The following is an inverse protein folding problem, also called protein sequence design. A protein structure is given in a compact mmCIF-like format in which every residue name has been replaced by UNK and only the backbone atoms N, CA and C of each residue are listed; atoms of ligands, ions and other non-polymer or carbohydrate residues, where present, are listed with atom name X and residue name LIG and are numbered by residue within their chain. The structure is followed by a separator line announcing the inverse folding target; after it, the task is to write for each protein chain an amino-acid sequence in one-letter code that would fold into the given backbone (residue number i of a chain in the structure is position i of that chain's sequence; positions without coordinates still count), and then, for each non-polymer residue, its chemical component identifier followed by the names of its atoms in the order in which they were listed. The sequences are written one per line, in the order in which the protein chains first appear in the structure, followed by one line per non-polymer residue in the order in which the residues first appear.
data_IF_465893271294
#
_entry.id   IF_465893271294
#
_cell.length_a   1.000
_cell.length_b   1.000
_cell.length_c   1.000
_cell.angle_alpha   90.00
_cell.angle_beta   90.00
_cell.angle_gamma   90.00
#
_symmetry.space_group_name_H-M   'P 1'
#
loop_
_entity.id
_entity.type
_entity.pdbx_description
1 polymer ?
#
# COMPACT_ATOMS: atom_id res chain seq x y z
N UNK A 1 0.25 -40.81 4.52
CA UNK A 1 0.01 -39.34 4.73
C UNK A 1 1.83 -39.32 5.05
N UNK A 2 2.76 -38.82 4.46
CA UNK A 2 4.22 -38.79 4.64
C UNK A 2 4.26 -37.47 4.92
N UNK A 3 5.27 -37.45 5.82
CA UNK A 3 5.85 -36.55 6.62
C UNK A 3 6.43 -35.40 5.89
N UNK A 4 5.56 -33.97 5.36
CA UNK A 4 6.27 -33.14 4.47
C UNK A 4 6.88 -32.48 5.91
N UNK A 5 8.28 -32.83 6.39
CA UNK A 5 8.69 -32.04 7.30
C UNK A 5 9.93 -32.14 7.20
N UNK A 6 10.46 -31.25 5.69
CA UNK A 6 11.61 -31.13 5.05
C UNK A 6 11.35 -29.57 4.02
N UNK A 7 12.36 -28.38 4.47
CA UNK A 7 12.42 -27.84 3.80
C UNK A 7 11.73 -26.78 2.82
N UNK A 8 10.24 -26.67 3.66
CA UNK A 8 9.36 -25.96 2.99
C UNK A 8 9.39 -24.23 2.71
N UNK A 9 11.02 -23.81 3.61
CA UNK A 9 11.25 -22.68 3.77
C UNK A 9 12.23 -22.10 2.17
N UNK A 10 12.55 -22.72 1.74
CA UNK A 10 13.49 -22.38 0.69
C UNK A 10 12.60 -22.80 -1.09
N UNK A 11 11.82 -23.52 -1.11
CA UNK A 11 11.23 -24.33 -2.05
C UNK A 11 10.20 -23.45 -2.44
N UNK A 12 9.00 -23.32 -1.88
CA UNK A 12 8.29 -21.90 -1.87
C UNK A 12 8.55 -21.14 -2.38
N UNK A 13 9.32 -19.92 -2.66
CA UNK A 13 9.81 -19.14 -2.95
C UNK A 13 10.44 -18.92 -4.71
N UNK A 14 11.22 -20.20 -4.93
CA UNK A 14 11.90 -20.28 -6.29
C UNK A 14 11.06 -20.34 -6.91
N UNK A 15 9.88 -21.37 -7.33
CA UNK A 15 8.61 -21.24 -8.05
C UNK A 15 7.76 -19.81 -8.26
N UNK A 16 7.94 -19.36 -7.41
CA UNK A 16 7.00 -17.75 -7.41
C UNK A 16 7.71 -17.18 -8.94
N UNK A 17 9.09 -16.93 -8.76
CA UNK A 17 9.85 -16.17 -9.68
C UNK A 17 11.26 -16.93 -10.72
N UNK A 18 10.11 -18.27 -10.70
CA UNK A 18 10.55 -19.26 -12.43
C UNK A 18 10.27 -18.25 -13.69
N UNK A 19 11.12 -17.83 -14.39
CA UNK A 19 11.55 -17.37 -15.95
C UNK A 19 10.16 -17.36 -16.24
N UNK A 20 9.44 -19.14 -16.60
CA UNK A 20 8.38 -19.31 -17.34
C UNK A 20 7.12 -18.68 -16.72
N UNK A 21 6.81 -18.07 -15.50
CA UNK A 21 5.78 -17.80 -14.90
C UNK A 21 5.51 -16.17 -14.75
N UNK A 22 6.68 -15.72 -15.65
CA UNK A 22 6.49 -14.13 -15.47
C UNK A 22 6.95 -13.34 -16.86
N UNK A 23 6.25 -12.35 -17.00
CA UNK A 23 6.09 -11.56 -17.86
C UNK A 23 7.19 -11.00 -18.54
N UNK A 24 7.28 -10.49 -19.41
CA UNK A 24 8.51 -9.59 -20.04
C UNK A 24 8.76 -8.32 -19.11
N UNK A 25 9.97 -8.11 -18.91
CA UNK A 25 10.11 -6.27 -17.88
C UNK A 25 9.59 -5.65 -18.53
N UNK A 26 9.35 -4.93 -19.27
CA UNK A 26 8.80 -4.16 -20.83
C UNK A 26 7.24 -4.32 -20.63
N UNK A 27 6.88 -5.33 -20.20
CA UNK A 27 5.40 -5.25 -20.85
C UNK A 27 5.06 -5.15 -19.32
N UNK A 28 5.43 -5.88 -18.20
CA UNK A 28 5.34 -5.63 -16.58
C UNK A 28 5.21 -3.79 -16.07
N UNK A 29 6.37 -3.33 -16.67
CA UNK A 29 6.05 -1.61 -16.63
C UNK A 29 5.43 -0.88 -17.26
N UNK A 30 5.00 -1.42 -18.16
CA UNK A 30 3.81 -1.06 -19.42
C UNK A 30 2.83 -0.65 -18.80
N UNK A 31 2.39 -2.16 -18.50
CA UNK A 31 0.70 -2.35 -17.34
C UNK A 31 0.77 -1.77 -16.32
N UNK A 32 2.29 -1.84 -15.52
CA UNK A 32 2.11 -0.73 -14.16
C UNK A 32 1.82 0.87 -14.52
N UNK A 33 2.57 1.22 -15.20
CA UNK A 33 1.49 2.36 -15.39
C UNK A 33 0.56 2.76 -16.26
N UNK A 34 0.10 1.76 -16.64
CA UNK A 34 -1.02 2.14 -17.93
C UNK A 34 -2.07 1.74 -16.49
N UNK A 35 -2.01 0.63 -15.22
CA UNK A 35 -2.49 0.70 -14.70
C UNK A 35 -2.73 1.70 -13.16
N UNK A 36 -1.76 2.17 -13.15
CA UNK A 36 -1.82 3.59 -12.33
C UNK A 36 -2.39 4.74 -12.54
N UNK A 37 -2.41 4.84 -14.37
CA UNK A 37 -2.98 5.67 -14.84
C UNK A 37 -4.21 5.51 -14.66
N UNK A 38 -5.14 4.73 -15.30
CA UNK A 38 -6.07 4.11 -14.77
C UNK A 38 -6.66 4.45 -13.50
N UNK A 39 -6.45 3.94 -12.20
CA UNK A 39 -6.37 3.80 -10.99
C UNK A 39 -6.72 5.58 -10.56
N UNK A 40 -5.80 6.44 -11.14
CA UNK A 40 -5.60 7.87 -10.68
C UNK A 40 -7.03 8.48 -11.55
N UNK A 41 -7.33 7.82 -12.63
CA UNK A 41 -8.55 8.60 -13.61
C UNK A 41 -9.67 8.14 -12.57
N UNK A 42 -9.75 6.79 -12.38
CA UNK A 42 -11.18 6.48 -11.53
C UNK A 42 -11.01 7.12 -10.29
N UNK A 43 -10.24 7.09 -9.62
CA UNK A 43 -10.44 7.64 -8.11
C UNK A 43 -10.64 9.24 -8.58
N UNK A 44 -10.09 9.90 -9.47
CA UNK A 44 -10.83 11.28 -10.02
C UNK A 44 -12.73 11.10 -10.09
N UNK A 45 -12.44 10.15 -11.32
CA UNK A 45 -13.87 10.11 -11.34
C UNK A 45 -14.92 9.57 -9.72
N UNK A 46 -14.50 9.16 -8.74
CA UNK A 46 -15.47 8.64 -7.79
C UNK A 46 -15.06 9.72 -6.79
N UNK A 47 -14.04 10.52 -6.76
CA UNK A 47 -13.61 11.76 -5.98
C UNK A 47 -15.05 13.13 -6.35
N UNK A 48 -15.01 13.21 -7.78
CA UNK A 48 -16.14 13.93 -8.76
C UNK A 48 -17.57 13.39 -8.44
N UNK A 49 -17.71 12.33 -8.39
CA UNK A 49 -19.34 11.54 -8.20
C UNK A 49 -19.64 11.52 -6.62
N UNK A 50 -18.86 11.78 -6.04
CA UNK A 50 -19.01 11.59 -4.74
C UNK A 50 -19.51 13.05 -3.71
N UNK A 51 -18.27 13.74 -4.37
CA UNK A 51 -17.94 15.08 -3.80
C UNK A 51 -19.36 16.14 -3.42
N UNK A 52 -20.40 16.29 -4.66
CA UNK A 52 -21.78 16.86 -4.94
C UNK A 52 -22.61 17.05 -3.55
N UNK A 53 -21.98 15.54 -2.88
CA UNK A 53 -22.84 15.10 -1.68
C UNK A 53 -22.41 15.72 -0.56
N UNK A 54 -20.97 15.76 -0.79
CA UNK A 54 -20.44 16.96 0.88
C UNK A 54 -20.66 17.99 0.98
N UNK A 55 -20.43 18.76 1.91
CA UNK A 55 -20.11 20.34 1.87
C UNK A 55 -19.09 20.81 1.29
N UNK A 56 -19.30 21.57 0.13
CA UNK A 56 -18.14 22.74 -0.48
C UNK A 56 -18.79 21.69 -1.92
N UNK A 57 -19.09 20.47 -1.83
CA UNK A 57 -18.89 19.98 -3.53
C UNK A 57 -17.99 19.82 -3.87
N UNK A 58 -18.33 19.85 -5.44
CA UNK A 58 -17.12 20.02 -6.73
C UNK A 58 -16.14 20.98 -6.13
N UNK A 59 -16.44 22.32 -5.83
CA UNK A 59 -15.43 23.12 -5.66
C UNK A 59 -14.80 23.37 -5.00
N UNK A 60 -14.97 22.62 -3.52
CA UNK A 60 -14.21 22.33 -2.67
C UNK A 60 -12.87 20.83 -2.78
N UNK A 61 -12.07 21.37 -2.87
CA UNK A 61 -10.49 20.39 -3.00
C UNK A 61 -10.82 19.05 -1.70
N UNK A 62 -10.80 19.29 -0.65
CA UNK A 62 -11.12 18.66 0.25
C UNK A 62 -12.52 17.42 0.13
N UNK A 63 -13.64 18.59 -0.22
CA UNK A 63 -14.64 17.45 -0.44
C UNK A 63 -14.45 16.34 -1.69
N UNK A 64 -13.61 16.44 -2.56
CA UNK A 64 -12.93 16.11 -3.53
C UNK A 64 -11.90 15.13 -3.57
N UNK A 65 -11.56 14.97 -2.50
CA UNK A 65 -10.25 14.33 -1.70
C UNK A 65 -11.28 13.29 -0.60
N UNK A 66 -12.24 13.61 0.06
CA UNK A 66 -12.58 12.92 0.78
C UNK A 66 -13.42 11.82 -0.25
N UNK A 67 -14.01 12.34 -1.43
CA UNK A 67 -14.78 11.10 -2.14
C UNK A 67 -13.72 10.56 -2.70
N UNK A 68 -12.91 10.88 -2.91
CA UNK A 68 -11.25 9.77 -3.50
C UNK A 68 -11.28 9.04 -2.63
N UNK A 69 -11.44 9.32 -1.44
CA UNK A 69 -10.79 8.93 -0.57
C UNK A 69 -12.17 7.27 -0.41
N UNK A 70 -13.36 7.61 -0.06
CA UNK A 70 -14.30 6.98 -0.02
C UNK A 70 -14.84 5.92 -1.23
N UNK A 71 -14.27 6.31 -2.30
CA UNK A 71 -14.66 5.35 -3.13
C UNK A 71 -13.60 4.71 -3.74
N UNK A 72 -12.26 4.71 -2.93
CA UNK A 72 -11.06 4.27 -3.01
C UNK A 72 -11.02 2.45 -3.30
N UNK A 73 -11.83 1.85 -2.35
CA UNK A 73 -11.61 0.46 -2.36
C UNK A 73 -12.44 -0.36 -3.44
N UNK A 74 -13.37 0.38 -4.06
CA UNK A 74 -14.45 -0.12 -5.06
C UNK A 74 -13.46 0.23 -6.50
N UNK A 75 -12.64 1.14 -6.56
CA UNK A 75 -11.87 1.04 -7.55
C UNK A 75 -10.28 0.53 -7.53
N UNK A 76 -9.62 -0.17 -6.45
CA UNK A 76 -8.45 -0.87 -5.74
C UNK A 76 -9.25 -2.18 -6.54
N UNK A 77 -10.58 -2.32 -6.04
CA UNK A 77 -10.59 -3.73 -6.54
C UNK A 77 -10.47 -4.12 -7.76
N UNK A 78 -11.42 -3.27 -8.66
CA UNK A 78 -11.02 -3.21 -10.24
C UNK A 78 -9.83 -3.05 -10.78
N UNK A 79 -8.63 -2.30 -10.17
CA UNK A 79 -7.52 -2.16 -10.66
C UNK A 79 -6.98 -3.49 -10.70
N UNK A 80 -7.12 -4.08 -9.29
CA UNK A 80 -6.30 -5.11 -8.58
C UNK A 80 -6.78 -6.28 -9.53
N UNK A 81 -8.33 -6.17 -9.87
CA UNK A 81 -8.78 -7.43 -10.95
C UNK A 81 -8.40 -7.11 -12.33
N UNK A 82 -8.14 -5.56 -12.42
CA UNK A 82 -7.59 -5.71 -14.43
C UNK A 82 -5.91 -6.33 -13.63
N UNK A 83 -5.43 -5.73 -13.27
CA UNK A 83 -4.05 -6.45 -13.09
C UNK A 83 -3.34 -7.73 -13.45
N UNK A 84 -4.24 -8.68 -12.52
CA UNK A 84 -4.75 -10.11 -12.46
C UNK A 84 -5.06 -10.52 -13.65
N UNK A 85 -5.97 -10.06 -14.24
CA UNK A 85 -6.58 -10.56 -15.98
C UNK A 85 -5.34 -10.20 -16.98
N UNK A 86 -4.50 -9.05 -16.49
CA UNK A 86 -3.68 -8.77 -17.97
C UNK A 86 -2.14 -9.29 -17.37
N UNK A 87 -1.53 -10.22 -16.44
CA UNK A 87 -0.80 -10.33 -15.79
C UNK A 87 -0.82 -12.19 -16.58
N UNK A 88 -2.06 -12.15 -17.41
CA UNK A 88 -1.59 -13.61 -18.57
C UNK A 88 -1.70 -13.39 -20.00
N UNK A 89 -1.24 -11.88 -20.13
CA UNK A 89 -0.56 -11.68 -21.41
C UNK A 89 0.90 -12.37 -21.69
N UNK A 90 1.12 -12.74 -23.02
CA UNK A 90 2.32 -13.43 -23.15
C UNK A 90 2.93 -14.38 -22.19
N UNK A 91 1.88 -15.18 -21.62
CA UNK A 91 1.81 -16.16 -21.20
C UNK A 91 2.70 -16.46 -19.92
N UNK A 92 2.19 -15.62 -19.17
CA UNK A 92 2.75 -14.73 -17.91
C UNK A 92 1.44 -16.09 -17.07
N UNK A 93 1.74 -16.50 -15.63
CA UNK A 93 0.98 -17.29 -14.98
C UNK A 93 0.67 -16.31 -14.04
N UNK A 94 -1.21 -15.69 -14.04
CA UNK A 94 -1.05 -14.42 -12.88
C UNK A 94 -1.16 -15.14 -11.63
N UNK A 95 -1.55 -16.46 -10.93
CA UNK A 95 -1.46 -16.79 -9.81
C UNK A 95 -0.02 -16.79 -9.20
N UNK A 96 1.15 -16.91 -9.84
CA UNK A 96 2.26 -16.88 -10.01
C UNK A 96 3.11 -15.29 -9.95
N UNK A 97 2.64 -14.53 -10.95
CA UNK A 97 3.43 -13.03 -10.83
C UNK A 97 2.48 -12.09 -10.23
N UNK A 98 1.30 -12.77 -9.65
CA UNK A 98 0.73 -11.42 -8.36
C UNK A 98 1.48 -12.22 -7.02
N UNK A 99 1.48 -13.31 -6.69
CA UNK A 99 1.58 -14.15 -5.54
C UNK A 99 0.29 -14.20 -4.48
N UNK A 100 -0.98 -13.90 -5.47
CA UNK A 100 -2.19 -13.49 -4.35
C UNK A 100 -2.70 -15.16 -4.11
N UNK A 101 -1.74 -15.95 -3.20
CA UNK A 101 -2.43 -17.10 -2.53
C UNK A 101 -2.09 -17.44 -0.60
N UNK A 102 -3.17 -17.64 -0.55
CA UNK A 102 -3.39 -17.85 0.71
C UNK A 102 -2.48 -18.21 1.82
N UNK A 103 -1.37 -17.85 2.54
CA UNK A 103 -0.26 -18.69 2.75
C UNK A 103 -0.90 -19.52 3.90
N UNK A 104 -0.33 -20.70 4.53
CA UNK A 104 -0.82 -21.75 5.33
C UNK A 104 0.11 -20.99 7.33
N UNK A 105 -0.80 -20.02 7.28
CA UNK A 105 -0.23 -19.24 8.94
C UNK A 105 -0.27 -19.40 10.07
N UNK A 106 -1.78 -20.14 9.95
CA UNK A 106 -3.16 -19.88 10.89
C UNK A 106 -2.80 -18.71 11.54
N UNK A 107 -3.56 -18.49 12.44
CA UNK A 107 -4.52 -17.41 12.89
C UNK A 107 -3.29 -16.52 13.89
N UNK A 108 -2.39 -17.50 14.92
CA UNK A 108 -1.73 -16.75 15.81
C UNK A 108 0.08 -16.83 14.43
N UNK A 109 0.04 -16.99 13.32
CA UNK A 109 0.99 -16.61 12.60
C UNK A 109 1.01 -15.21 11.89
N UNK A 110 -0.70 -15.16 11.74
CA UNK A 110 -0.85 -13.64 11.19
C UNK A 110 -0.97 -12.74 11.95
N UNK A 111 -1.21 -13.25 13.37
CA UNK A 111 -0.89 -11.98 14.72
C UNK A 111 0.57 -11.90 14.47
N UNK A 112 1.25 -12.65 14.85
CA UNK A 112 2.62 -12.54 15.09
C UNK A 112 3.26 -11.50 13.67
N UNK A 113 3.33 -11.89 12.69
CA UNK A 113 3.95 -11.58 11.52
C UNK A 113 3.08 -9.66 11.48
N UNK A 114 2.21 -10.19 11.59
CA UNK A 114 1.31 -8.23 11.49
C UNK A 114 1.97 -7.47 12.80
N UNK A 115 1.99 -8.00 13.78
CA UNK A 115 1.96 -7.41 15.30
C UNK A 115 3.92 -7.33 14.96
N UNK A 116 4.64 -7.95 14.45
CA UNK A 116 5.91 -7.83 14.69
C UNK A 116 6.33 -6.58 13.72
N UNK A 117 5.49 -6.66 12.25
CA UNK A 117 6.13 -6.05 11.28
C UNK A 117 5.21 -4.27 11.83
N UNK A 118 4.14 -4.17 12.18
CA UNK A 118 3.97 -3.09 13.29
C UNK A 118 5.33 -2.66 14.24
N UNK A 119 5.46 -3.70 15.42
CA UNK A 119 6.81 -2.74 16.39
C UNK A 119 7.61 -2.33 15.72
N UNK A 120 8.14 -3.76 14.19
CA UNK A 120 9.40 -3.12 13.75
C UNK A 120 9.12 -1.70 12.85
N UNK A 121 8.57 -1.82 12.16
CA UNK A 121 7.70 0.00 12.09
C UNK A 121 8.32 1.20 12.97
N UNK A 122 7.13 0.73 13.93
CA UNK A 122 7.79 1.66 15.22
C UNK A 122 9.14 2.15 15.64
N UNK A 123 9.83 0.87 15.85
CA UNK A 123 10.97 0.55 16.31
C UNK A 123 11.87 1.56 15.03
N UNK A 124 11.92 1.55 13.53
CA UNK A 124 12.35 2.34 12.41
C UNK A 124 12.01 4.10 12.44
N UNK A 125 10.91 4.37 13.27
CA UNK A 125 10.53 5.66 13.29
C UNK A 125 11.34 5.97 14.66
N UNK A 126 11.57 5.59 15.77
CA UNK A 126 11.99 5.59 16.84
C UNK A 126 13.62 6.25 16.46
N UNK A 127 13.99 4.95 15.26
CA UNK A 127 15.68 5.21 15.09
C UNK A 127 15.59 6.34 14.22
N UNK A 128 14.94 6.27 13.56
CA UNK A 128 14.99 7.92 12.54
C UNK A 128 15.10 8.74 13.72
N UNK A 129 14.03 9.34 14.45
CA UNK A 129 13.71 9.73 15.29
C UNK A 129 15.12 10.58 16.09
N UNK A 130 15.70 9.64 16.87
CA UNK A 130 17.19 9.35 17.98
C UNK A 130 17.84 9.84 16.61
N UNK A 131 18.07 9.54 15.44
CA UNK A 131 19.33 9.66 14.35
C UNK A 131 19.41 11.68 14.19
N UNK A 132 17.77 11.56 14.01
CA UNK A 132 18.12 12.95 13.19
C UNK A 132 17.57 14.27 14.11
N UNK A 133 17.12 13.40 15.27
CA UNK A 133 16.67 14.94 16.18
C UNK A 133 15.16 15.51 15.71
N UNK A 134 14.38 14.80 14.56
CA UNK A 134 13.09 15.03 14.01
C UNK A 134 12.01 15.64 15.16
N UNK A 135 11.41 16.59 15.34
CA UNK A 135 10.54 16.73 15.82
C UNK A 135 8.95 16.31 14.74
N UNK A 136 8.84 15.23 15.86
CA UNK A 136 7.19 14.76 14.97
C UNK A 136 5.87 15.39 15.04
N UNK A 137 5.84 16.70 16.24
CA UNK A 137 4.43 17.31 15.99
C UNK A 137 4.78 18.22 14.91
N UNK A 138 5.90 18.48 13.77
CA UNK A 138 5.72 19.20 12.95
C UNK A 138 4.75 18.10 11.85
N UNK A 139 4.61 17.29 12.22
CA UNK A 139 3.80 16.18 10.75
C UNK A 139 2.68 16.14 11.03
N UNK A 140 2.23 16.14 12.39
CA UNK A 140 0.93 16.20 12.86
C UNK A 140 -0.39 17.56 12.12
N UNK A 141 -1.66 17.42 12.20
CA UNK A 141 -2.36 18.32 11.70
C UNK A 141 -2.85 18.76 13.39
N UNK A 142 -2.79 20.33 12.85
CA UNK A 142 -3.21 21.10 14.38
C UNK A 142 -4.20 20.72 14.76
N UNK A 143 -4.63 21.18 15.98
CA UNK A 143 -6.05 21.30 16.75
C UNK A 143 -7.47 21.42 15.50
N UNK A 144 -6.95 22.60 14.63
CA UNK A 144 -8.43 23.16 13.80
C UNK A 144 -8.28 22.14 12.16
N UNK A 145 -7.24 21.01 12.27
CA UNK A 145 -7.45 20.10 10.97
C UNK A 145 -6.33 20.71 10.36
N UNK A 146 -5.67 21.57 10.28
CA UNK A 146 -5.24 22.32 8.97
C UNK A 146 -3.41 21.42 9.22
N UNK A 147 -3.08 20.69 7.86
CA UNK A 147 -1.50 20.33 7.98
C UNK A 147 -0.71 21.09 7.93
N UNK A 148 0.54 20.92 8.33
CA UNK A 148 1.87 21.68 7.84
C UNK A 148 2.17 21.15 6.63
N UNK A 149 1.51 20.22 5.79
CA UNK A 149 2.34 20.18 4.56
C UNK A 149 1.45 20.63 3.34
N UNK A 150 1.92 20.97 2.45
CA UNK A 150 1.59 21.27 1.58
C UNK A 150 0.89 20.52 0.03
N UNK A 151 0.38 21.46 -0.37
CA UNK A 151 0.06 20.27 -1.40
C UNK A 151 -1.38 19.06 -1.30
N UNK A 152 -0.78 18.17 -2.45
CA UNK A 152 -1.88 16.71 -2.06
C UNK A 152 -1.73 16.23 -0.72
N UNK A 153 -0.39 15.76 -0.23
CA UNK A 153 -0.56 15.41 1.16
C UNK A 153 -0.44 15.51 2.13
N UNK A 154 -1.08 17.40 2.04
CA UNK A 154 -1.88 18.58 3.47
C UNK A 154 -3.37 18.02 2.89
N UNK A 155 -3.63 18.56 1.64
CA UNK A 155 -5.25 18.00 1.47
C UNK A 155 -5.31 16.40 2.17
N UNK A 156 -5.19 15.47 1.84
CA UNK A 156 -5.44 14.03 2.00
C UNK A 156 -5.08 14.07 3.76
N UNK A 157 -4.27 14.69 4.72
CA UNK A 157 -3.79 14.73 5.81
C UNK A 157 -5.54 15.60 6.52
N UNK A 158 -6.20 16.86 5.47
CA UNK A 158 -6.94 17.59 6.28
C UNK A 158 -8.39 16.57 5.79
N UNK A 159 -8.68 16.25 4.86
CA UNK A 159 -9.56 15.52 4.29
C UNK A 159 -9.70 14.03 5.41
N UNK A 160 -8.78 13.29 5.94
CA UNK A 160 -9.00 12.36 6.83
C UNK A 160 -9.22 12.69 8.12
N UNK A 161 -8.75 14.00 8.73
CA UNK A 161 -9.11 14.51 9.68
C UNK A 161 -11.07 15.05 9.60
N UNK A 162 -11.01 15.49 8.63
CA UNK A 162 -12.35 16.13 8.72
C UNK A 162 -13.20 14.70 8.53
N UNK A 163 -12.88 13.60 7.91
CA UNK A 163 -13.47 12.41 8.11
C UNK A 163 -13.43 11.83 9.85
N UNK A 164 -12.48 11.88 10.12
CA UNK A 164 -12.32 11.29 11.23
C UNK A 164 -13.48 12.52 12.45
N UNK A 165 -14.08 13.92 11.99
CA UNK A 165 -15.25 14.15 12.81
C UNK A 165 -16.49 13.92 12.41
N UNK A 166 -16.51 13.09 11.59
CA UNK A 166 -17.94 12.73 10.69
C UNK A 166 -17.79 10.99 10.86
N UNK A 167 -18.25 10.25 12.09
CA UNK A 167 -17.53 8.91 12.78
C UNK A 167 -18.82 8.50 11.49
N UNK A 168 -19.35 8.31 11.03
CA UNK A 168 -20.29 7.51 9.77
C UNK A 168 -19.42 7.03 8.34
N UNK A 169 -19.01 8.49 7.89
CA UNK A 169 -18.10 8.86 7.00
C UNK A 169 -16.99 8.02 7.42
N UNK A 170 -16.09 8.33 8.44
CA UNK A 170 -15.20 7.79 8.68
C UNK A 170 -15.43 6.23 9.00
N UNK A 171 -16.02 5.06 9.32
CA UNK A 171 -16.03 4.15 9.23
C UNK A 171 -16.44 3.31 7.61
N UNK A 172 -17.00 4.44 7.01
CA UNK A 172 -16.87 3.82 6.06
C UNK A 172 -15.51 4.09 5.02
N UNK A 173 -14.98 5.49 5.53
CA UNK A 173 -13.15 5.24 4.35
C UNK A 173 -12.28 4.48 5.25
N UNK A 174 -12.20 3.99 6.45
CA UNK A 174 -11.94 2.86 6.55
C UNK A 174 -11.04 1.44 5.74
N UNK A 175 -12.23 1.09 5.29
CA UNK A 175 -12.00 -0.02 4.88
C UNK A 175 -11.31 0.40 3.12
N UNK A 176 -11.65 1.48 2.73
CA UNK A 176 -10.82 2.25 1.57
C UNK A 176 -9.30 2.17 1.78
N UNK A 177 -9.06 3.00 2.80
CA UNK A 177 -7.55 3.31 3.72
C UNK A 177 -6.36 1.68 4.04
N UNK A 178 -7.52 1.11 4.60
CA UNK A 178 -6.80 0.02 5.56
C UNK A 178 -6.78 -1.59 4.50
N UNK A 179 -7.64 -1.32 3.38
CA UNK A 179 -7.94 -2.54 2.15
C UNK A 179 -7.50 -1.93 0.58
N UNK A 180 -8.36 -0.74 0.58
CA UNK A 180 -8.62 -0.39 -0.90
C UNK A 180 -6.94 0.31 -1.36
N UNK A 181 -6.53 0.70 -0.84
CA UNK A 181 -4.75 1.90 -0.94
C UNK A 181 -3.57 0.18 -0.98
N UNK A 182 -3.56 -0.29 0.07
CA UNK A 182 -2.71 -1.24 0.12
C UNK A 182 -2.85 -2.47 -0.77
N UNK A 183 -4.10 -2.51 -1.26
CA UNK A 183 -4.21 -4.20 -2.15
C UNK A 183 -4.14 -3.48 -3.43
N UNK A 184 -4.30 -2.05 -3.88
CA UNK A 184 -3.46 -1.57 -5.28
C UNK A 184 -2.25 -1.24 -5.48
N UNK A 185 -1.43 -1.06 -4.16
CA UNK A 185 -0.46 -0.80 -4.33
C UNK A 185 0.50 -1.93 -4.15
N UNK A 186 0.09 -2.88 -3.51
CA UNK A 186 1.28 -3.95 -3.04
C UNK A 186 0.55 -5.23 -4.57
N UNK A 187 -0.34 -4.76 -5.34
CA UNK A 187 -0.69 -5.26 -6.23
C UNK A 187 0.41 -4.78 -7.95
N UNK A 188 0.40 -3.68 -7.53
CA UNK A 188 1.41 -3.15 -8.31
C UNK A 188 2.55 -2.95 -8.44
N UNK A 189 3.38 -2.83 -7.46
CA UNK A 189 4.43 -2.63 -6.98
C UNK A 189 4.80 -4.24 -6.60
N UNK A 190 4.01 -5.06 -5.88
CA UNK A 190 4.70 -6.46 -5.63
C UNK A 190 4.59 -7.88 -6.44
N UNK A 191 3.16 -7.30 -7.41
CA UNK A 191 2.73 -8.53 -8.36
C UNK A 191 3.35 -8.58 -9.65
N UNK A 192 2.88 -7.95 -10.55
CA UNK A 192 3.91 -8.84 -12.20
C UNK A 192 5.39 -8.06 -11.86
N UNK A 193 5.10 -6.68 -11.83
CA UNK A 193 6.20 -5.64 -12.09
C UNK A 193 7.23 -6.53 -10.91
N UNK A 194 7.32 -7.26 -9.72
CA UNK A 194 8.06 -7.73 -8.70
C UNK A 194 9.11 -8.90 -9.50
N UNK A 195 7.81 -9.85 -9.85
CA UNK A 195 8.12 -10.87 -10.57
C UNK A 195 9.10 -11.23 -11.48
N UNK A 196 8.38 -9.83 -12.45
CA UNK A 196 9.71 -9.74 -13.80
C UNK A 196 10.82 -9.57 -13.54
N UNK A 197 11.27 -8.39 -12.43
CA UNK A 197 12.23 -7.66 -11.62
C UNK A 197 13.32 -8.55 -11.47
N UNK A 198 12.45 -9.50 -10.97
CA UNK A 198 13.53 -10.72 -9.84
C UNK A 198 14.50 -11.68 -10.91
N UNK A 199 13.74 -11.71 -12.06
CA UNK A 199 13.95 -12.31 -13.72
C UNK A 199 15.40 -11.54 -14.19
N UNK A 200 16.06 -10.57 -13.68
CA UNK A 200 16.89 -9.83 -14.03
C UNK A 200 17.92 -10.43 -13.34
N UNK A 201 19.02 -9.25 -14.04
CA UNK A 201 20.52 -9.93 -13.43
C UNK A 201 20.71 -8.90 -11.76
N UNK A 202 19.66 -8.26 -11.44
CA UNK A 202 19.56 -7.53 -10.37
C UNK A 202 18.37 -8.76 -9.17
N UNK A 203 18.18 -10.18 -9.43
CA UNK A 203 17.38 -10.63 -8.76
C UNK A 203 16.25 -9.99 -7.94
N UNK A 204 16.10 -10.71 -6.95
CA UNK A 204 15.04 -10.75 -6.21
C UNK A 204 15.14 -9.59 -5.01
N UNK A 205 16.36 -9.59 -4.05
CA UNK A 205 16.81 -8.42 -3.60
C UNK A 205 16.66 -6.74 -4.44
N UNK A 206 17.73 -6.72 -5.86
CA UNK A 206 17.08 -5.58 -6.50
C UNK A 206 15.78 -5.01 -6.57
N UNK A 207 14.58 -6.38 -7.31
CA UNK A 207 13.03 -6.20 -7.06
C UNK A 207 12.97 -5.53 -5.89
N UNK A 208 13.17 -5.94 -4.51
CA UNK A 208 12.85 -5.43 -3.52
C UNK A 208 13.13 -3.94 -3.68
N UNK A 209 14.79 -3.30 -3.55
CA UNK A 209 15.22 -2.48 -3.56
C UNK A 209 14.31 -1.19 -4.74
N UNK A 210 14.07 -1.94 -5.61
CA UNK A 210 13.79 -0.66 -7.40
C UNK A 210 12.19 -0.64 -6.63
N UNK A 211 11.29 -1.68 -6.32
CA UNK A 211 9.79 -1.54 -6.12
C UNK A 211 9.44 -0.89 -5.20
N UNK A 212 10.42 -1.13 -3.71
CA UNK A 212 10.37 0.05 -2.48
C UNK A 212 10.45 1.61 -3.10
N UNK A 213 11.93 1.65 -3.62
CA UNK A 213 12.01 2.85 -4.16
C UNK A 213 11.19 3.51 -5.43
N UNK A 214 10.80 3.14 -6.45
CA UNK A 214 9.25 3.33 -6.86
C UNK A 214 8.46 3.79 -6.61
N UNK A 215 7.69 3.20 -5.36
CA UNK A 215 6.58 3.20 -4.26
C UNK A 215 6.55 4.50 -3.72
N UNK A 216 8.31 4.80 -3.15
CA UNK A 216 8.38 5.88 -2.39
C UNK A 216 8.34 7.18 -3.30
N UNK A 217 8.72 6.99 -4.41
CA UNK A 217 9.01 8.44 -5.31
C UNK A 217 7.39 8.70 -5.51
N UNK A 218 6.60 8.13 -6.01
CA UNK A 218 5.03 8.66 -5.60
C UNK A 218 4.61 9.27 -4.75
N UNK A 219 5.15 8.91 -3.73
CA UNK A 219 4.69 10.14 -2.36
C UNK A 219 5.35 10.95 -2.51
N UNK A 220 6.24 11.78 -3.75
CA UNK A 220 7.01 12.66 -3.45
C UNK A 220 6.66 14.06 -3.25
N UNK A 221 5.30 14.35 -2.55
CA UNK A 221 4.38 15.62 -2.16
C UNK A 221 4.64 15.25 -0.92
N UNK A 222 5.07 14.17 -0.04
CA UNK A 222 5.01 13.89 1.36
C UNK A 222 6.59 14.76 2.25
N UNK A 223 6.12 14.90 3.23
CA UNK A 223 7.81 15.41 3.81
C UNK A 223 8.74 14.23 3.71
N UNK A 224 9.72 14.81 3.18
CA UNK A 224 11.15 13.82 3.27
C UNK A 224 11.53 12.60 3.86
N UNK A 225 10.60 12.96 5.55
CA UNK A 225 11.16 11.96 6.57
C UNK A 225 10.04 10.61 6.01
N UNK A 226 8.29 11.22 5.49
CA UNK A 226 7.35 10.21 5.16
C UNK A 226 8.09 9.45 4.24
N UNK A 227 8.67 9.90 3.14
CA UNK A 227 9.26 9.54 1.87
C UNK A 227 10.13 8.48 2.12
N UNK A 228 10.67 8.79 3.24
CA UNK A 228 12.45 7.96 3.43
C UNK A 228 11.48 6.78 4.99
N UNK A 229 10.75 6.92 5.42
CA UNK A 229 9.49 5.70 6.31
C UNK A 229 8.57 4.73 5.08
N UNK A 230 8.28 5.75 4.51
CA UNK A 230 7.75 3.99 3.08
C UNK A 230 8.50 3.76 2.49
N UNK A 231 9.73 4.09 2.07
CA UNK A 231 10.99 3.24 1.30
C UNK A 231 10.34 2.49 2.48
N UNK A 232 11.53 2.63 3.77
CA UNK A 232 11.61 1.47 4.77
C UNK A 232 10.43 0.39 4.58
N UNK A 233 9.30 1.07 4.37
CA UNK A 233 8.25 0.31 4.92
C UNK A 233 8.27 -0.73 3.27
N UNK A 234 8.35 0.13 2.63
CA UNK A 234 8.75 -0.96 0.98
C UNK A 234 9.78 -2.49 1.02
N UNK A 235 10.93 -1.74 1.46
CA UNK A 235 11.81 -3.02 1.69
C UNK A 235 11.22 -3.97 2.99
N UNK A 236 10.50 -3.98 4.04
CA UNK A 236 9.87 -4.61 5.00
C UNK A 236 8.65 -5.13 4.45
N UNK A 237 8.13 -4.97 3.59
CA UNK A 237 7.03 -5.66 2.75
C UNK A 237 7.73 -6.58 1.79
N UNK A 238 8.77 -6.03 0.84
CA UNK A 238 9.57 -7.15 0.21
C UNK A 238 9.69 -7.79 0.64
N UNK A 239 10.89 -7.59 1.99
CA UNK A 239 11.32 -8.90 2.68
C UNK A 239 9.92 -9.78 3.10
N UNK A 240 9.02 -9.41 3.20
CA UNK A 240 8.16 -10.33 3.93
C UNK A 240 7.30 -10.90 2.96
N UNK A 241 6.93 -10.43 1.40
CA UNK A 241 7.00 -11.08 0.07
C UNK A 241 7.97 -12.36 0.32
N UNK A 242 9.32 -11.79 -0.22
CA UNK A 242 10.55 -13.13 0.00
C UNK A 242 9.95 -13.97 0.90
N UNK A 243 9.64 -13.76 1.90
CA UNK A 243 9.77 -14.90 3.29
C UNK A 243 8.57 -15.88 3.11
N UNK A 244 7.24 -14.93 2.71
CA UNK A 244 6.21 -16.01 2.51
C UNK A 244 5.85 -16.53 1.68
N UNK A 245 6.13 -15.60 0.25
CA UNK A 245 5.50 -15.70 -1.09
C UNK A 245 4.38 -15.43 -1.57
N UNK A 246 3.35 -14.60 -0.30
CA UNK A 246 2.40 -14.33 -0.66
C UNK A 246 1.85 -13.25 -0.49
N UNK A 247 1.08 -12.07 -1.42
CA UNK A 247 0.90 -10.97 -1.51
C UNK A 247 -0.10 -10.41 -0.29
N UNK A 248 -0.84 -11.55 0.20
CA UNK A 248 -1.88 -11.10 1.21
C UNK A 248 -1.08 -10.78 2.62
N UNK A 249 -0.21 -11.36 2.41
CA UNK A 249 1.52 -11.41 3.95
C UNK A 249 1.70 -9.40 4.06
N UNK A 250 1.83 -9.25 2.55
CA UNK A 250 2.26 -7.83 2.80
C UNK A 250 0.91 -6.68 2.65
N UNK A 251 -0.46 -7.19 2.09
CA UNK A 251 -1.45 -6.19 2.33
C UNK A 251 -2.13 -6.18 3.26
N UNK A 252 -1.99 -7.11 4.36
CA UNK A 252 -2.80 -7.05 5.78
C UNK A 252 -1.77 -6.44 6.65
N UNK A 253 -0.46 -6.45 6.56
CA UNK A 253 1.09 -6.04 7.07
C UNK A 253 0.39 -4.17 6.71
N UNK A 254 0.83 -4.23 5.46
CA UNK A 254 0.63 -2.89 5.29
C UNK A 254 -1.06 -1.79 5.63
N UNK A 255 -2.16 -3.06 5.34
CA UNK A 255 -3.21 -2.00 5.57
C UNK A 255 -3.39 -2.27 7.04
N UNK A 256 -3.12 -3.25 8.05
CA UNK A 256 -2.51 -2.82 9.49
C UNK A 256 -2.15 -1.57 10.10
N UNK A 257 -0.95 -1.29 9.49
CA UNK A 257 -0.32 0.24 9.45
C UNK A 257 -0.99 1.32 8.79
N UNK A 258 -2.45 1.41 7.71
CA UNK A 258 -2.58 2.36 7.53
C UNK A 258 -4.18 2.40 8.46
N UNK A 259 -4.50 0.79 8.95
CA UNK A 259 -5.70 0.95 10.20
C UNK A 259 -5.15 1.83 11.15
N UNK A 260 -3.90 1.19 11.69
CA UNK A 260 -3.59 2.10 13.11
C UNK A 260 -3.03 3.44 13.01
N UNK A 261 -2.56 4.22 11.85
CA UNK A 261 -2.84 5.60 11.17
C UNK A 261 -3.95 6.13 11.53
N UNK A 262 -4.96 5.66 10.87
CA UNK A 262 -6.29 5.88 10.73
C UNK A 262 -7.04 6.25 11.96
N UNK A 263 -6.73 5.25 12.97
CA UNK A 263 -7.36 5.68 14.44
C UNK A 263 -6.29 6.59 15.52
N UNK A 264 -4.53 6.68 15.02
CA UNK A 264 -4.20 8.01 15.55
C UNK A 264 -4.88 9.00 15.40
N UNK A 265 -5.10 9.15 13.69
CA UNK A 265 -5.97 10.58 13.21
C UNK A 265 -7.45 10.64 14.26
N UNK A 266 -8.11 9.57 13.87
CA UNK A 266 -9.36 9.96 14.84
C UNK A 266 -9.31 10.39 16.71
N UNK A 267 -7.99 9.38 17.20
CA UNK A 267 -8.00 9.68 18.05
C UNK A 267 -7.58 11.78 19.06
N UNK A 268 -6.73 12.27 17.46
CA UNK A 268 -6.57 13.80 17.34
C UNK A 268 -7.82 14.27 17.26
N UNK A 269 -8.56 14.00 16.26
CA UNK A 269 -9.93 14.52 15.83
C UNK A 269 -10.80 15.14 17.38
N UNK A 270 -10.83 13.66 17.84
CA UNK A 270 -11.91 13.85 19.29
C UNK A 270 -11.09 14.59 20.64
N UNK A 271 -10.01 15.25 20.31
CA UNK A 271 -9.82 16.41 21.00
C UNK A 271 -9.50 17.78 21.21
N UNK A 272 -10.09 17.89 19.95
CA UNK A 272 -10.34 19.39 19.00
C UNK A 272 -11.81 19.45 19.39
#
# INVERSE_FOLDING_TARGET
MKAIGGDFRRARTDWLYAASNSQPLWLAVVLMVALLFLNTVLQGVAGFSIAPFMEGGVADPRALVKGTILGMLPVSIIAAFACYQLAKLKGGNPRVSTALHWPDLGWLGWLAVTLGFLVGMYLVIIAIVLVTGIDLAQYTPGANGESPDTGSAGLVKEAMFDLANEPRLFWIAIPSVALGAPLMEEVLFRGPLFASLAQTRLGRWGAVLLTSGGWAVLHFSEPLFSVALIFMMGLALGGLLLRFGSLWVTIVCHGAWNFVFSLATLGMAGQA
#
